data_IF_034649649252
#
_entry.id   IF_034649649252
#
_cell.length_a   1.000
_cell.length_b   1.000
_cell.length_c   1.000
_cell.angle_alpha   90.00
_cell.angle_beta   90.00
_cell.angle_gamma   90.00
#
_symmetry.space_group_name_H-M   'P 1'
#
loop_
_entity.id
_entity.type
_entity.pdbx_description
1 polymer ?
#
# COMPACT_ATOMS: atom_id res chain seq x y z
N UNK A 1 -15.05 -19.38 24.59
CA UNK A 1 -14.58 -18.17 23.89
C UNK A 1 -13.03 -18.45 24.28
N UNK A 2 -12.82 -19.60 23.06
CA UNK A 2 -11.74 -20.06 22.85
C UNK A 2 -10.35 -18.57 22.18
N UNK A 3 -9.72 -17.66 23.72
CA UNK A 3 -8.56 -16.87 23.38
C UNK A 3 -7.65 -17.31 22.10
N UNK A 4 -7.59 -16.98 21.17
CA UNK A 4 -6.27 -17.36 20.60
C UNK A 4 -5.17 -16.87 21.12
N UNK A 5 -3.90 -18.11 21.32
CA UNK A 5 -3.17 -17.30 22.20
C UNK A 5 -2.51 -15.79 21.67
N UNK A 6 -1.93 -15.30 22.61
CA UNK A 6 -1.49 -13.98 22.86
C UNK A 6 -0.44 -14.65 21.60
N UNK A 7 -0.30 -13.46 20.54
CA UNK A 7 0.83 -12.73 19.27
C UNK A 7 1.83 -12.37 20.32
N UNK A 8 3.04 -13.63 20.53
CA UNK A 8 4.19 -13.06 20.56
C UNK A 8 5.34 -13.05 19.77
N UNK A 9 5.49 -11.65 19.78
CA UNK A 9 6.81 -10.95 19.20
C UNK A 9 8.06 -12.12 19.90
N UNK A 10 9.00 -12.55 18.61
CA UNK A 10 10.32 -12.51 18.95
C UNK A 10 10.44 -11.26 19.43
N UNK A 11 11.81 -11.69 20.23
CA UNK A 11 12.66 -10.27 20.48
C UNK A 11 13.07 -9.71 19.21
N UNK A 12 13.73 -10.28 18.25
CA UNK A 12 14.13 -9.49 16.66
C UNK A 12 12.70 -8.93 16.00
N UNK A 13 12.05 -9.54 16.32
CA UNK A 13 10.20 -9.31 16.21
C UNK A 13 9.69 -7.69 16.89
N UNK A 14 10.14 -7.76 18.07
CA UNK A 14 10.05 -6.58 18.51
C UNK A 14 10.79 -5.69 18.31
N UNK A 15 12.45 -6.11 18.27
CA UNK A 15 13.69 -4.71 17.57
C UNK A 15 12.93 -4.42 16.27
N UNK A 16 12.43 -5.67 15.09
CA UNK A 16 11.94 -5.00 13.47
C UNK A 16 11.08 -4.15 13.91
N UNK A 17 9.61 -3.85 15.10
CA UNK A 17 8.57 -2.85 14.97
C UNK A 17 9.25 -1.82 15.71
N UNK A 18 10.48 -1.47 16.51
CA UNK A 18 10.92 -0.50 16.92
C UNK A 18 11.91 -0.08 15.74
N UNK A 19 12.28 -0.62 14.93
CA UNK A 19 13.14 0.43 14.24
C UNK A 19 12.45 0.89 12.60
N UNK A 20 11.06 -0.01 12.71
CA UNK A 20 10.24 0.36 11.38
C UNK A 20 8.97 1.40 12.03
N UNK A 21 8.31 1.14 12.70
CA UNK A 21 7.25 1.57 13.50
C UNK A 21 8.11 3.17 14.17
N UNK A 22 9.02 3.45 15.36
CA UNK A 22 9.42 4.28 15.59
C UNK A 22 10.57 5.04 15.08
N UNK A 23 11.23 4.24 14.50
CA UNK A 23 12.25 5.68 13.48
C UNK A 23 13.12 5.80 14.85
N UNK A 24 14.22 4.61 15.59
CA UNK A 24 14.97 5.77 16.57
C UNK A 24 16.22 5.73 15.62
N UNK A 25 16.92 7.24 16.25
CA UNK A 25 17.87 7.92 15.63
C UNK A 25 19.00 7.26 15.13
N UNK A 26 19.07 5.99 14.97
CA UNK A 26 19.74 4.73 14.80
C UNK A 26 19.50 3.25 14.39
N UNK A 27 19.05 3.62 12.98
CA UNK A 27 18.66 2.18 12.01
C UNK A 27 19.23 1.21 11.45
N UNK A 28 19.23 0.01 10.92
CA UNK A 28 20.27 -0.70 10.86
C UNK A 28 20.08 -0.12 9.43
N UNK A 29 21.41 -0.27 8.85
CA UNK A 29 21.90 -0.17 7.82
C UNK A 29 22.09 -1.00 6.58
N UNK A 30 21.57 -2.11 6.63
CA UNK A 30 21.80 -3.45 5.45
C UNK A 30 20.11 -4.07 5.97
N UNK A 31 20.21 -4.29 4.86
CA UNK A 31 18.53 -4.90 4.63
C UNK A 31 18.16 -6.65 5.51
N UNK A 32 16.99 -6.43 6.03
CA UNK A 32 16.50 -7.25 6.65
C UNK A 32 16.69 -8.87 5.84
N UNK A 33 17.00 -9.93 6.16
CA UNK A 33 16.94 -11.87 5.49
C UNK A 33 15.67 -11.94 6.37
N UNK A 34 15.16 -11.54 7.14
CA UNK A 34 13.87 -11.88 7.40
C UNK A 34 12.41 -10.83 7.90
N UNK A 35 13.27 -9.91 7.09
CA UNK A 35 11.90 -8.24 6.83
C UNK A 35 10.57 -8.93 6.47
N UNK A 36 9.91 -10.49 5.65
CA UNK A 36 9.05 -10.73 5.64
C UNK A 36 8.51 -11.42 6.69
N UNK A 37 9.15 -12.31 7.33
CA UNK A 37 8.69 -12.66 8.35
C UNK A 37 8.12 -11.64 9.57
N UNK A 38 8.64 -10.70 9.68
CA UNK A 38 8.51 -9.58 10.94
C UNK A 38 7.70 -8.71 10.51
N UNK A 39 7.06 -8.48 9.21
CA UNK A 39 6.13 -7.83 8.84
C UNK A 39 4.78 -8.45 9.04
N UNK A 40 5.02 -9.74 8.64
CA UNK A 40 3.94 -10.77 8.77
C UNK A 40 3.71 -10.82 10.36
N UNK A 41 4.27 -10.80 10.86
CA UNK A 41 4.46 -11.17 12.41
C UNK A 41 3.75 -9.47 12.88
N UNK A 42 3.76 -8.07 12.09
CA UNK A 42 3.46 -6.88 12.77
C UNK A 42 1.91 -6.85 11.97
N UNK A 43 1.88 -7.14 10.83
CA UNK A 43 0.24 -7.15 10.50
C UNK A 43 -0.82 -7.73 11.39
N UNK A 44 -0.24 -9.23 11.80
CA UNK A 44 -1.10 -10.11 12.56
C UNK A 44 -1.05 -9.87 14.33
N UNK A 45 -0.10 -8.86 14.69
CA UNK A 45 -0.31 -8.28 16.08
C UNK A 45 -1.05 -6.93 15.42
N UNK A 46 -1.19 -6.37 14.59
CA UNK A 46 -1.82 -5.04 14.68
C UNK A 46 -3.52 -5.62 14.22
N UNK A 47 -3.62 -7.27 13.46
CA UNK A 47 -5.22 -7.27 13.10
C UNK A 47 -5.51 -7.76 14.97
N UNK A 48 -5.05 -8.19 15.31
CA UNK A 48 -5.21 -8.98 16.58
C UNK A 48 -5.71 -7.47 17.28
N UNK A 49 -4.91 -6.62 17.63
CA UNK A 49 -5.21 -5.60 18.38
C UNK A 49 -6.14 -4.67 17.99
N UNK A 50 -6.67 -4.38 17.23
CA UNK A 50 -8.02 -4.03 15.92
C UNK A 50 -9.04 -4.87 16.77
N UNK A 51 -8.89 -6.07 17.25
CA UNK A 51 -9.82 -6.71 17.36
C UNK A 51 -10.33 -6.75 18.63
N UNK A 52 -8.91 -6.79 18.92
CA UNK A 52 -9.35 -6.43 21.08
C UNK A 52 -10.22 -5.28 21.10
N UNK A 53 -9.23 -3.88 20.42
CA UNK A 53 -9.67 -2.78 20.62
C UNK A 53 -10.97 -2.48 20.33
N UNK A 54 -11.64 -3.16 18.96
CA UNK A 54 -12.95 -2.65 18.72
C UNK A 54 -13.72 -2.66 20.35
N UNK A 55 -13.42 -3.47 21.46
CA UNK A 55 -14.28 -3.87 22.63
C UNK A 55 -14.30 -2.42 23.43
N UNK A 56 -13.08 -1.92 23.27
CA UNK A 56 -13.18 -0.56 23.92
C UNK A 56 -13.40 0.47 23.52
N UNK A 57 -13.72 0.30 22.38
CA UNK A 57 -14.63 1.94 21.40
C UNK A 57 -15.95 2.29 21.30
N UNK A 58 -16.23 3.18 21.82
CA UNK A 58 -17.07 3.78 21.85
C UNK A 58 -18.50 3.06 20.50
N UNK A 59 -19.67 2.47 20.86
CA UNK A 59 -20.44 1.95 19.40
C UNK A 59 -20.48 2.20 18.25
N UNK A 60 -20.66 3.60 18.21
CA UNK A 60 -20.53 4.76 17.23
C UNK A 60 -18.93 4.06 16.11
N UNK A 61 -17.74 3.93 16.47
CA UNK A 61 -17.11 3.91 16.03
C UNK A 61 -16.72 1.74 16.19
N UNK A 62 -17.04 1.10 16.58
CA UNK A 62 -16.70 -0.34 16.04
C UNK A 62 -17.22 -0.53 14.98
N UNK A 63 -18.09 -0.34 13.73
CA UNK A 63 -17.86 -0.97 12.54
C UNK A 63 -17.04 -0.02 11.54
N UNK A 64 -16.37 1.04 12.31
CA UNK A 64 -14.79 1.90 11.58
C UNK A 64 -13.67 0.61 12.14
N UNK A 65 -13.48 0.50 12.96
CA UNK A 65 -12.17 -0.92 13.81
C UNK A 65 -12.44 -1.86 12.93
N UNK A 66 -13.89 -2.80 13.19
CA UNK A 66 -13.56 -3.90 12.30
C UNK A 66 -13.58 -3.51 10.93
N UNK A 67 -14.15 -2.47 9.72
CA UNK A 67 -13.45 -2.49 8.72
C UNK A 67 -11.80 -2.22 8.34
N UNK A 68 -11.12 -1.69 9.81
CA UNK A 68 -9.46 -1.65 9.65
C UNK A 68 -9.04 -2.95 10.16
N UNK A 69 -9.97 -4.07 10.81
CA UNK A 69 -9.60 -4.98 11.12
C UNK A 69 -9.72 -5.85 9.74
N UNK A 70 -10.74 -6.05 8.86
CA UNK A 70 -10.95 -6.36 7.85
C UNK A 70 -9.83 -6.66 6.89
N UNK A 71 -10.03 -4.81 6.52
CA UNK A 71 -9.18 -4.46 5.42
C UNK A 71 -7.72 -4.90 6.05
N UNK A 72 -7.26 -4.99 7.24
CA UNK A 72 -5.84 -5.52 7.63
C UNK A 72 -6.03 -7.11 7.00
N UNK A 73 -6.59 -8.02 7.35
CA UNK A 73 -6.57 -9.25 6.97
C UNK A 73 -6.97 -9.47 5.70
N UNK A 74 -7.28 -9.02 4.75
CA UNK A 74 -7.43 -9.06 3.72
C UNK A 74 -6.20 -8.85 3.11
N UNK A 75 -5.45 -7.49 3.61
CA UNK A 75 -4.29 -7.19 3.22
C UNK A 75 -2.94 -8.12 2.93
N UNK A 76 -2.93 -9.05 4.43
CA UNK A 76 -2.21 -10.00 4.41
C UNK A 76 -2.57 -11.16 3.52
N UNK A 77 -3.76 -11.51 3.10
CA UNK A 77 -4.15 -13.00 3.10
C UNK A 77 -3.56 -12.53 1.61
N UNK A 78 -3.29 -11.79 0.64
CA UNK A 78 -3.12 -11.04 -0.61
C UNK A 78 -1.74 -11.97 -0.84
N UNK A 79 -0.87 -12.05 0.32
CA UNK A 79 0.69 -11.99 0.19
C UNK A 79 1.16 -13.32 0.01
N UNK A 80 1.95 -14.12 -0.91
CA UNK A 80 2.48 -15.29 -1.03
C UNK A 80 3.99 -15.22 0.47
N UNK A 81 4.55 -16.26 0.74
CA UNK A 81 5.33 -16.49 1.62
C UNK A 81 6.73 -15.65 1.77
N UNK A 82 6.82 -15.16 -0.25
CA UNK A 82 7.74 -14.32 -0.92
C UNK A 82 7.49 -12.55 0.26
N UNK A 83 6.08 -12.35 0.29
CA UNK A 83 5.47 -11.13 0.35
C UNK A 83 5.08 -10.83 -0.73
N UNK A 84 5.19 -11.30 -1.57
CA UNK A 84 4.57 -10.66 -3.31
C UNK A 84 3.04 -10.98 -3.45
N UNK A 85 2.51 -10.33 -4.12
CA UNK A 85 1.12 -10.66 -4.33
C UNK A 85 0.72 -12.09 -5.25
N UNK A 86 0.36 -12.99 -4.52
CA UNK A 86 -0.36 -14.24 -4.93
C UNK A 86 -1.49 -14.10 -5.65
N UNK A 87 -1.57 -14.41 -7.54
CA UNK A 87 -2.30 -14.02 -8.38
C UNK A 87 -4.06 -14.98 -7.89
N UNK A 88 -3.30 -16.35 -8.00
CA UNK A 88 -5.06 -17.11 -7.23
C UNK A 88 -5.26 -16.58 -5.99
N UNK A 89 -5.10 -15.69 -5.04
CA UNK A 89 -5.41 -15.53 -3.59
C UNK A 89 -6.09 -14.29 -4.10
N UNK A 90 -5.31 -13.24 -5.32
CA UNK A 90 -6.01 -11.74 -5.06
C UNK A 90 -7.62 -12.14 -6.42
N UNK A 91 -7.09 -13.51 -7.68
CA UNK A 91 -8.29 -13.66 -8.08
C UNK A 91 -9.55 -13.82 -7.23
N UNK A 92 -9.31 -15.08 -6.53
CA UNK A 92 -10.43 -15.09 -5.09
C UNK A 92 -10.98 -14.09 -4.83
N UNK A 93 -10.12 -13.19 -4.26
CA UNK A 93 -10.85 -11.82 -3.72
C UNK A 93 -11.41 -11.31 -4.33
N UNK A 94 -11.03 -11.14 -5.49
CA UNK A 94 -11.93 -10.79 -6.40
C UNK A 94 -13.33 -11.12 -7.14
N UNK A 95 -13.54 -12.53 -6.79
CA UNK A 95 -14.76 -13.39 -6.56
C UNK A 95 -15.69 -13.07 -5.72
N UNK A 96 -15.17 -13.04 -3.85
CA UNK A 96 -15.89 -12.86 -3.21
C UNK A 96 -15.66 -11.16 -2.20
N UNK A 97 -15.70 -10.09 -3.09
CA UNK A 97 -15.78 -8.72 -3.20
C UNK A 97 -17.30 -8.44 -3.05
N UNK A 98 -17.76 -8.16 -1.94
CA UNK A 98 -18.93 -7.43 -1.35
C UNK A 98 -19.20 -6.36 -1.40
N UNK A 99 -20.68 -5.51 -1.90
CA UNK A 99 -20.87 -4.49 -1.95
C UNK A 99 -20.30 -3.77 -0.45
N UNK A 100 -19.51 -2.04 -0.67
CA UNK A 100 -18.59 -1.83 -0.06
C UNK A 100 -17.65 -2.30 0.71
N UNK A 101 -16.97 -3.21 0.75
CA UNK A 101 -15.83 -3.87 0.39
C UNK A 101 -14.72 -3.18 0.01
N UNK A 102 -13.57 -2.92 0.87
CA UNK A 102 -11.96 -2.49 0.60
C UNK A 102 -11.32 -3.39 0.63
N UNK A 103 -10.64 -3.48 -0.77
CA UNK A 103 -9.09 -4.52 -0.88
C UNK A 103 -7.76 -3.46 -1.24
N UNK A 104 -7.26 -3.69 0.09
CA UNK A 104 -6.05 -3.05 -0.28
C UNK A 104 -4.78 -3.49 -0.84
N UNK A 105 -4.05 -3.04 -2.19
CA UNK A 105 -3.05 -4.29 -2.47
C UNK A 105 -2.04 -3.18 -2.67
N UNK A 106 -0.47 -3.97 -2.00
CA UNK A 106 0.62 -3.33 -2.38
C UNK A 106 1.52 -3.60 -3.48
N UNK A 107 1.66 -3.24 -4.40
CA UNK A 107 2.74 -3.29 -5.34
C UNK A 107 4.24 -3.15 -5.09
N UNK A 108 4.49 -3.17 -4.35
CA UNK A 108 5.92 -2.99 -3.57
C UNK A 108 7.22 -3.04 -4.90
N UNK A 109 7.42 -4.04 -5.54
CA UNK A 109 8.63 -3.06 -6.63
C UNK A 109 8.08 -1.99 -7.69
N UNK A 110 6.54 -1.67 -7.62
CA UNK A 110 6.41 -0.17 -8.28
C UNK A 110 6.50 0.78 -7.13
N UNK A 111 6.65 0.88 -5.97
CA UNK A 111 6.07 1.99 -5.23
C UNK A 111 4.86 2.39 -5.13
N UNK A 112 3.75 1.52 -4.93
CA UNK A 112 2.59 1.89 -5.42
C UNK A 112 1.85 1.06 -4.35
N UNK A 113 0.53 1.63 -3.75
CA UNK A 113 -0.35 0.85 -3.56
C UNK A 113 -1.71 0.78 -4.70
N UNK A 114 -2.95 0.15 -4.40
CA UNK A 114 -3.80 0.49 -5.25
C UNK A 114 -4.94 -0.30 -3.93
N UNK A 115 -6.03 0.92 -3.80
CA UNK A 115 -7.10 1.03 -3.27
C UNK A 115 -8.29 0.24 -4.25
N UNK A 116 -9.27 -0.86 -4.11
CA UNK A 116 -10.02 -1.09 -4.58
C UNK A 116 -11.51 -1.00 -3.64
N UNK A 117 -12.66 -0.65 -4.39
CA UNK A 117 -13.42 -0.29 -3.54
C UNK A 117 -15.06 -0.67 -4.29
N UNK A 118 -15.66 -1.90 -3.67
CA UNK A 118 -16.80 -2.59 -4.55
C UNK A 118 -17.86 -1.99 -4.11
N UNK A 119 -18.44 -1.01 -5.63
CA UNK A 119 -19.77 0.18 -4.97
C UNK A 119 -20.90 -1.24 -4.82
N UNK A 120 -21.94 -0.79 -5.17
CA UNK A 120 -23.49 -1.53 -5.32
C UNK A 120 -23.28 -1.99 -7.67
N UNK A 121 -22.34 -0.94 -8.50
CA UNK A 121 -22.75 -0.99 -9.68
C UNK A 121 -21.11 -1.07 -10.36
N UNK A 122 -20.78 -1.18 -9.83
CA UNK A 122 -19.10 -0.82 -10.04
C UNK A 122 -17.99 -1.17 -8.91
N UNK A 123 -16.98 -1.42 -9.60
CA UNK A 123 -15.92 -1.76 -8.56
C UNK A 123 -14.49 -0.72 -9.39
N UNK A 124 -14.40 0.61 -8.13
CA UNK A 124 -13.12 1.65 -8.11
C UNK A 124 -11.94 0.96 -8.05
N UNK A 125 -11.30 1.46 -8.38
CA UNK A 125 -9.72 1.38 -8.61
C UNK A 125 -8.79 2.66 -8.39
N UNK A 126 -8.30 2.58 -7.22
CA UNK A 126 -7.97 3.93 -6.75
C UNK A 126 -6.07 3.85 -6.85
N UNK A 127 -5.37 3.76 -7.62
CA UNK A 127 -3.51 3.53 -7.31
C UNK A 127 -3.73 4.82 -6.77
N UNK A 128 -2.06 5.04 -5.86
CA UNK A 128 -1.51 5.97 -5.66
C UNK A 128 -0.12 5.34 -5.30
N UNK A 129 1.19 6.22 -5.05
CA UNK A 129 2.33 6.43 -4.75
C UNK A 129 2.74 6.11 -3.52
N UNK A 130 3.34 4.55 -3.20
CA UNK A 130 3.73 4.59 -1.59
C UNK A 130 4.48 5.27 -0.76
N UNK A 131 5.73 5.62 -0.91
CA UNK A 131 6.60 6.96 -0.85
C UNK A 131 7.29 7.50 -1.89
N UNK A 132 7.26 8.52 -1.39
CA UNK A 132 7.89 9.83 -2.11
C UNK A 132 9.17 8.83 -2.23
N UNK A 133 9.96 10.00 -3.50
CA UNK A 133 11.56 9.66 -4.14
C UNK A 133 12.08 10.38 -2.93
N UNK A 134 13.32 9.71 -2.61
CA UNK A 134 14.42 10.23 -2.02
C UNK A 134 15.31 11.92 -2.20
N UNK A 135 14.99 12.21 -3.60
CA UNK A 135 15.06 13.73 -3.88
C UNK A 135 14.32 14.43 -3.57
N UNK A 136 13.28 14.49 -3.88
CA UNK A 136 11.62 15.12 -3.32
C UNK A 136 11.84 15.47 -1.73
N UNK A 137 12.23 13.91 -0.67
CA UNK A 137 12.17 13.99 0.59
C UNK A 137 13.78 15.23 0.70
N UNK A 138 14.79 14.93 0.40
CA UNK A 138 16.05 15.79 0.81
C UNK A 138 16.05 17.22 0.07
N UNK A 139 15.47 17.34 -0.82
CA UNK A 139 15.25 18.80 -1.55
C UNK A 139 13.90 19.77 -0.59
N UNK A 140 13.21 19.19 -0.23
CA UNK A 140 11.74 20.12 0.38
C UNK A 140 12.50 20.38 1.89
N UNK A 141 12.27 21.36 1.83
CA UNK A 141 11.81 22.54 3.21
C UNK A 141 10.83 22.37 3.52
N UNK A 142 10.53 21.88 4.70
CA UNK A 142 9.30 22.07 5.47
C UNK A 142 8.08 20.67 4.97
N UNK A 143 7.11 21.37 4.46
CA UNK A 143 6.25 20.69 3.87
C UNK A 143 6.15 19.90 2.37
N UNK A 144 6.36 18.49 2.61
CA UNK A 144 6.08 17.63 1.13
C UNK A 144 4.43 17.36 1.06
N UNK A 145 4.16 17.74 -0.03
CA UNK A 145 2.50 17.38 -0.38
C UNK A 145 2.59 16.84 -1.89
N UNK A 146 1.82 15.52 -1.29
CA UNK A 146 1.21 14.24 -1.43
C UNK A 146 0.00 14.03 -2.30
N UNK A 147 -0.64 13.89 -3.37
CA UNK A 147 -2.29 13.69 -3.66
C UNK A 147 -2.06 12.44 -3.99
N UNK A 148 -3.78 11.73 -3.51
CA UNK A 148 -4.36 10.92 -3.29
C UNK A 148 -5.84 10.58 -3.46
N UNK A 149 -6.25 9.64 -4.12
CA UNK A 149 -5.33 8.73 -5.17
C UNK A 149 -4.82 9.64 -6.37
N UNK A 150 -3.75 8.71 -7.43
CA UNK A 150 -3.45 9.47 -8.35
C UNK A 150 -4.69 9.39 -9.46
N UNK A 151 -5.23 8.59 -9.10
CA UNK A 151 -6.93 8.72 -10.37
C UNK A 151 -7.48 7.54 -9.74
N UNK A 152 -8.91 7.80 -9.86
CA UNK A 152 -9.93 7.12 -9.39
C UNK A 152 -10.75 6.59 -10.90
N UNK A 153 -10.93 5.20 -11.07
CA UNK A 153 -11.09 4.10 -12.32
C UNK A 153 -12.39 3.59 -11.97
N UNK A 154 -13.79 3.95 -11.96
CA UNK A 154 -14.89 2.47 -12.15
C UNK A 154 -15.05 1.42 -13.40
N UNK A 155 -15.06 0.28 -12.84
CA UNK A 155 -15.43 -0.42 -13.74
C UNK A 155 -16.69 -1.11 -13.68
N UNK A 156 -17.66 -0.96 -14.44
CA UNK A 156 -19.42 -1.79 -14.32
C UNK A 156 -18.78 -3.18 -14.08
N UNK A 157 -19.81 -3.50 -12.84
CA UNK A 157 -19.71 -4.78 -12.31
C UNK A 157 -19.55 -5.58 -13.25
N UNK A 158 -20.45 -5.74 -14.10
CA UNK A 158 -21.21 -6.88 -15.24
C UNK A 158 -19.66 -6.80 -15.82
N UNK A 159 -18.83 -6.30 -15.93
CA UNK A 159 -17.62 -6.09 -16.91
C UNK A 159 -16.72 -6.68 -15.97
N UNK A 160 -16.59 -6.69 -14.30
CA UNK A 160 -15.74 -6.31 -13.53
C UNK A 160 -15.76 -8.30 -13.10
N UNK A 161 -16.87 -8.96 -13.54
CA UNK A 161 -17.15 -10.11 -12.98
C UNK A 161 -17.11 -11.13 -14.42
N UNK A 162 -16.51 -10.59 -15.30
CA UNK A 162 -15.86 -11.42 -16.33
C UNK A 162 -14.94 -12.06 -15.87
N UNK A 163 -14.22 -13.64 -16.41
CA UNK A 163 -13.56 -14.27 -15.20
C UNK A 163 -12.53 -14.12 -15.99
N UNK A 164 -12.27 -13.60 -17.58
CA UNK A 164 -11.06 -13.51 -18.41
C UNK A 164 -10.10 -12.16 -17.60
N UNK A 165 -11.04 -11.10 -17.32
CA UNK A 165 -10.77 -9.56 -17.05
C UNK A 165 -10.10 -10.27 -15.56
N UNK A 166 -10.94 -10.68 -14.75
CA UNK A 166 -10.23 -10.95 -13.15
C UNK A 166 -8.94 -11.62 -13.44
N UNK A 167 -9.02 -12.50 -13.90
CA UNK A 167 -7.93 -14.10 -14.49
C UNK A 167 -5.93 -12.52 -15.04
N UNK A 168 -7.21 -11.69 -15.80
CA UNK A 168 -5.97 -11.24 -16.67
C UNK A 168 -5.61 -9.89 -15.34
N UNK A 169 -6.48 -9.10 -14.67
CA UNK A 169 -6.07 -8.09 -13.56
C UNK A 169 -5.38 -8.81 -12.50
N UNK A 170 -5.99 -9.57 -11.95
CA UNK A 170 -4.84 -10.62 -11.09
C UNK A 170 -3.59 -10.94 -11.67
N UNK A 171 -3.26 -11.49 -12.42
CA UNK A 171 -1.82 -11.82 -13.47
C UNK A 171 -1.28 -10.66 -13.48
N UNK A 172 -1.25 -9.55 -14.09
CA UNK A 172 -1.04 -8.61 -14.52
C UNK A 172 -0.87 -7.61 -12.78
N UNK A 173 -1.61 -7.49 -12.15
CA UNK A 173 -1.10 -6.79 -10.74
C UNK A 173 0.23 -7.68 -9.71
N UNK A 174 -0.34 -9.30 -9.90
CA UNK A 174 0.96 -10.13 -9.40
C UNK A 174 2.15 -9.80 -9.97
N UNK A 175 2.20 -9.93 -11.40
CA UNK A 175 3.83 -9.43 -11.80
C UNK A 175 3.98 -8.37 -11.82
N UNK A 176 3.58 -7.17 -11.76
CA UNK A 176 4.36 -5.71 -11.35
C UNK A 176 4.52 -6.07 -9.56
N UNK A 177 4.02 -7.23 -9.07
CA UNK A 177 4.73 -6.99 -7.53
C UNK A 177 5.83 -7.24 -7.06
N UNK A 178 6.56 -8.54 -8.07
CA UNK A 178 7.57 -9.12 -8.07
C UNK A 178 9.10 -8.25 -9.37
N UNK A 179 7.78 -8.40 -10.62
CA UNK A 179 8.75 -7.97 -11.99
C UNK A 179 9.23 -6.52 -11.96
N UNK A 180 10.78 -6.59 -11.46
CA UNK A 180 11.35 -5.12 -11.84
C UNK A 180 11.48 -5.08 -13.21
N UNK A 181 10.71 -3.73 -13.74
CA UNK A 181 11.18 -3.11 -15.00
C UNK A 181 12.21 -2.36 -14.50
N UNK A 182 12.98 -2.29 -15.24
CA UNK A 182 14.49 -1.99 -15.61
C UNK A 182 14.57 -0.33 -15.86
N UNK A 183 13.85 -0.37 -16.45
CA UNK A 183 13.11 1.03 -17.14
C UNK A 183 12.84 1.97 -15.97
N UNK A 184 12.38 1.61 -14.84
CA UNK A 184 11.20 2.42 -13.79
C UNK A 184 12.20 2.20 -12.48
N UNK A 185 13.75 1.97 -12.48
CA UNK A 185 14.64 2.07 -12.11
C UNK A 185 15.33 3.23 -11.77
N UNK A 186 15.63 4.31 -11.07
CA UNK A 186 16.33 5.40 -11.34
C UNK A 186 17.79 5.16 -11.66
N UNK A 187 18.48 5.82 -12.86
CA UNK A 187 19.72 5.39 -13.03
C UNK A 187 20.73 6.50 -13.00
N UNK A 188 21.59 6.45 -12.44
CA UNK A 188 22.89 7.42 -12.03
C UNK A 188 23.72 6.93 -13.20
N UNK A 189 24.86 8.07 -13.58
CA UNK A 189 25.82 7.71 -14.50
C UNK A 189 26.77 8.19 -13.47
N UNK A 190 27.65 7.45 -13.09
CA UNK A 190 28.76 6.84 -12.24
C UNK A 190 30.11 6.61 -13.93
N UNK A 191 30.72 7.60 -13.70
CA UNK A 191 32.12 7.29 -14.14
C UNK A 191 32.19 6.73 -15.37
N UNK A 192 30.30 7.67 -16.33
CA UNK A 192 30.44 7.18 -17.48
C UNK A 192 29.68 6.05 -18.03
N UNK A 193 29.24 5.20 -17.06
CA UNK A 193 28.40 3.88 -17.47
C UNK A 193 27.34 4.15 -16.58
N UNK A 194 26.12 3.61 -16.90
CA UNK A 194 24.61 3.86 -16.70
C UNK A 194 24.17 2.76 -15.19
N UNK A 195 24.76 3.26 -14.65
CA UNK A 195 24.71 2.03 -13.40
C UNK A 195 23.04 2.63 -12.86
N UNK A 196 22.35 0.80 -12.54
CA UNK A 196 20.80 0.96 -11.70
C UNK A 196 21.64 1.51 -10.60
N UNK A 197 20.39 2.60 -10.19
CA UNK A 197 20.83 3.40 -8.64
C UNK A 197 19.78 2.75 -7.52
N UNK A 198 20.40 0.92 -6.72
CA UNK A 198 19.64 0.31 -5.95
C UNK A 198 19.17 1.03 -4.93
N UNK A 199 19.29 2.38 -4.42
CA UNK A 199 19.18 3.70 -3.41
C UNK A 199 17.84 4.40 -3.34
N UNK A 200 17.35 4.52 -4.92
CA UNK A 200 16.33 5.42 -5.18
C UNK A 200 15.26 4.83 -5.56
N UNK A 201 13.91 4.96 -4.95
CA UNK A 201 12.56 4.63 -4.86
C UNK A 201 12.00 4.27 -6.48
N UNK A 202 11.94 2.95 -6.62
CA UNK A 202 10.85 2.74 -8.02
C UNK A 202 9.53 3.97 -8.24
N UNK A 203 9.72 4.74 -9.60
CA UNK A 203 8.91 5.09 -9.77
C UNK A 203 7.39 4.77 -10.20
N UNK A 204 6.60 5.06 -9.55
CA UNK A 204 5.13 4.69 -9.57
C UNK A 204 3.99 3.95 -10.98
N UNK A 205 4.62 5.18 -11.76
CA UNK A 205 4.40 5.09 -13.02
C UNK A 205 3.44 3.53 -13.76
N UNK A 206 4.00 2.73 -13.53
CA UNK A 206 3.74 1.25 -13.71
C UNK A 206 2.22 1.11 -13.42
N UNK A 207 1.84 1.36 -12.25
CA UNK A 207 0.65 1.09 -11.57
C UNK A 207 -0.48 2.72 -11.76
N UNK A 208 0.74 3.76 -11.07
CA UNK A 208 -0.31 5.42 -11.58
C UNK A 208 -1.16 5.56 -12.79
N UNK A 209 -0.10 5.24 -14.15
CA UNK A 209 -0.02 5.42 -15.30
C UNK A 209 -0.50 4.43 -15.88
N UNK A 210 0.48 3.26 -16.31
CA UNK A 210 0.07 2.28 -17.74
C UNK A 210 -1.14 1.19 -17.00
N UNK A 211 -1.33 0.91 -15.75
CA UNK A 211 -2.22 0.14 -15.16
C UNK A 211 -3.62 1.17 -15.48
N UNK A 212 -3.73 2.29 -14.78
CA UNK A 212 -4.33 3.56 -14.57
C UNK A 212 -5.19 3.25 -16.12
N UNK A 213 -4.21 3.48 -16.86
CA UNK A 213 -4.89 3.77 -18.72
C UNK A 213 -5.52 2.15 -18.79
N UNK A 214 -4.89 1.21 -18.68
CA UNK A 214 -5.87 -0.13 -19.16
C UNK A 214 -6.95 -0.11 -18.54
N UNK A 215 -7.25 0.57 -17.28
CA UNK A 215 -8.43 0.10 -15.99
C UNK A 215 -9.23 1.14 -16.99
N UNK A 216 -8.77 2.49 -17.59
CA UNK A 216 -9.43 3.76 -18.04
C UNK A 216 -10.58 2.71 -19.66
N UNK A 217 -9.43 2.02 -20.05
CA UNK A 217 -10.06 1.68 -21.65
C UNK A 217 -10.89 0.79 -21.38
N UNK A 218 -11.20 0.31 -20.14
CA UNK A 218 -12.45 -1.02 -20.07
C UNK A 218 -13.66 -0.28 -18.84
N UNK A 219 -13.71 1.02 -18.68
CA UNK A 219 -14.11 1.80 -17.18
C UNK A 219 -14.07 3.35 -17.96
N UNK A 220 -14.20 4.31 -16.70
CA UNK A 220 -14.65 5.50 -16.45
C UNK A 220 -13.73 5.99 -15.78
N UNK A 221 -13.53 7.16 -15.73
CA UNK A 221 -13.09 8.18 -14.40
C UNK A 221 -14.41 8.33 -13.44
N UNK A 222 -14.22 8.38 -12.21
CA UNK A 222 -14.75 8.71 -11.04
C UNK A 222 -14.38 9.74 -10.42
N UNK A 223 -14.85 10.65 -10.00
CA UNK A 223 -14.62 11.68 -9.19
C UNK A 223 -14.03 11.03 -7.39
N UNK A 224 -12.59 11.18 -7.39
CA UNK A 224 -12.45 10.58 -5.85
C UNK A 224 -12.62 11.94 -5.23
N UNK A 225 -12.59 11.14 -3.49
CA UNK A 225 -12.36 12.25 -2.58
C UNK A 225 -10.71 11.86 -2.61
N UNK A 226 -9.95 13.21 -3.16
CA UNK A 226 -9.03 14.01 -3.34
C UNK A 226 -7.89 14.35 -1.49
N UNK A 227 -7.15 13.18 -1.01
CA UNK A 227 -6.43 13.15 -0.13
C UNK A 227 -5.37 14.06 -0.12
N UNK A 228 -5.13 15.34 0.39
CA UNK A 228 -3.88 15.66 0.58
C UNK A 228 -3.13 15.19 1.72
N UNK A 229 -1.70 14.49 1.43
CA UNK A 229 -1.09 14.06 2.72
C UNK A 229 0.26 15.22 2.35
N UNK A 230 0.46 15.29 3.90
CA UNK A 230 1.67 16.95 3.86
C UNK A 230 2.78 15.74 5.10
N UNK A 231 3.74 15.66 4.29
CA UNK A 231 4.80 15.09 5.12
C UNK A 231 6.05 16.00 5.63
N UNK A 232 6.14 15.94 6.79
CA UNK A 232 7.02 17.36 6.89
C UNK A 232 8.56 16.46 7.38
N UNK A 233 9.28 17.58 6.46
CA UNK A 233 10.51 17.29 6.41
C UNK A 233 11.05 17.90 7.09
N UNK A 234 11.93 17.45 8.46
CA UNK A 234 13.07 18.49 9.10
C UNK A 234 14.75 17.84 8.64
N UNK A 235 15.25 19.20 8.36
CA UNK A 235 16.52 19.01 8.25
C UNK A 235 17.15 17.99 9.16
N UNK A 236 18.27 17.51 7.83
CA UNK A 236 19.03 16.58 8.67
C UNK A 236 19.00 15.02 8.95
N UNK A 237 17.65 14.68 8.66
CA UNK A 237 17.58 13.22 9.50
C UNK A 237 16.55 12.69 8.35
N UNK A 238 16.70 12.17 7.58
CA UNK A 238 15.47 11.24 6.67
C UNK A 238 14.46 10.09 7.44
N UNK A 239 14.86 10.27 9.03
CA UNK A 239 13.97 8.97 9.72
C UNK A 239 12.64 9.76 10.36
N UNK A 240 12.05 10.91 9.99
CA UNK A 240 10.60 11.48 10.90
C UNK A 240 9.72 12.05 9.89
N UNK A 241 9.29 11.06 9.34
CA UNK A 241 7.68 10.68 8.30
C UNK A 241 6.63 10.92 9.40
N UNK A 242 5.83 12.33 9.73
CA UNK A 242 4.55 12.26 10.87
C UNK A 242 3.51 12.49 9.36
N UNK A 243 3.03 11.47 9.84
CA UNK A 243 1.34 11.40 9.22
C UNK A 243 0.62 12.60 9.32
N UNK A 244 -0.11 13.28 9.21
CA UNK A 244 -1.07 14.47 9.05
C UNK A 244 -2.21 13.92 8.02
N UNK A 245 -3.28 13.53 8.27
CA UNK A 245 -4.88 13.66 7.76
C UNK A 245 -5.95 14.52 7.98
N UNK A 246 -6.27 15.16 6.77
CA UNK A 246 -7.38 15.72 6.69
C UNK A 246 -7.32 16.45 5.51
N UNK A 247 -9.28 16.68 5.27
CA UNK A 247 -9.63 17.56 3.61
C UNK A 247 -8.82 19.27 4.66
N UNK A 248 -8.05 19.24 3.42
CA UNK A 248 -7.53 20.88 3.55
C UNK A 248 -8.44 21.91 2.53
N UNK A 249 -9.30 23.06 3.05
CA UNK A 249 -9.30 23.85 1.50
C UNK A 249 -7.74 24.40 1.25
N UNK A 250 -7.76 24.55 -0.76
CA UNK A 250 -7.16 24.70 -1.54
C UNK A 250 -6.07 25.91 -1.57
N UNK A 251 -6.35 26.80 0.43
CA UNK A 251 -5.76 28.10 0.06
C UNK A 251 -4.51 27.39 1.38
N UNK A 252 -3.76 26.70 1.78
CA UNK A 252 -2.55 27.12 2.46
C UNK A 252 -1.77 26.42 1.69
#
# INVERSE_FOLDING_TARGET
MTTAPPLEFSQAGIQYAVEHVFLPPKLPQKSDTQAITHESSLLAAVSSSLELFRDHVDPEYQDVVHIAQLITVRFQKLRNLDGFISEDLLKEAFQVLETDDILPIQVAAQNAGIIITRKLNHVVFEPFELSPDNHSVMSTMGRLKRRFPASSVAIDLEIFQEADLQSALANTISKMSFQEVAEMKPKVKKAGETHIEERDTTHPRVVTEFLATVLHAIGRLEEGTSIIFIVAVCQGDASALFFAFGPFPDNI
#
